data_IF_496677163888
#
_entry.id   IF_496677163888
#
_cell.length_a   1.000
_cell.length_b   1.000
_cell.length_c   1.000
_cell.angle_alpha   90.00
_cell.angle_beta   90.00
_cell.angle_gamma   90.00
#
_symmetry.space_group_name_H-M   'P 1'
#
loop_
_entity.id
_entity.type
_entity.pdbx_description
1 polymer ?
#
# COMPACT_ATOMS: atom_id res chain seq x y z
N UNK A 1 -2.34 1.86 -13.04
CA UNK A 1 -1.89 0.51 -12.35
C UNK A 1 -1.27 0.49 -11.30
N UNK A 2 0.47 0.79 -11.83
CA UNK A 2 1.71 0.57 -10.75
C UNK A 2 1.15 1.05 -9.00
N UNK A 3 1.31 2.67 -9.15
CA UNK A 3 0.53 2.98 -7.92
C UNK A 3 -0.37 2.21 -7.00
N UNK A 4 -1.52 1.77 -7.33
CA UNK A 4 -2.54 0.72 -6.88
C UNK A 4 -1.62 0.16 -6.42
N UNK A 5 -1.20 -1.12 -7.34
CA UNK A 5 -0.27 -2.30 -7.43
C UNK A 5 0.25 -2.09 -5.64
N UNK A 6 1.56 -1.22 -6.16
CA UNK A 6 2.66 -0.86 -5.21
C UNK A 6 2.20 -0.15 -4.28
N UNK A 7 1.25 0.13 -3.23
CA UNK A 7 0.93 0.87 -2.42
C UNK A 7 -0.20 0.00 -1.60
N UNK A 8 -0.93 -0.85 -2.29
CA UNK A 8 -1.53 -1.94 -1.73
C UNK A 8 -0.54 -3.66 -0.59
N UNK A 9 0.58 -3.25 -1.85
CA UNK A 9 1.69 -4.51 -1.30
C UNK A 9 2.91 -4.04 -0.32
N UNK A 10 2.59 -2.53 -0.27
CA UNK A 10 3.62 -1.89 0.40
C UNK A 10 3.03 -2.34 1.93
N UNK A 11 1.66 -2.03 2.02
CA UNK A 11 0.91 -1.62 3.40
C UNK A 11 1.09 -3.63 3.71
N UNK A 12 0.70 -4.24 3.11
CA UNK A 12 1.15 -5.78 3.04
C UNK A 12 2.24 -6.45 3.84
N UNK A 13 2.96 -5.83 2.77
CA UNK A 13 4.90 -6.21 3.41
C UNK A 13 5.25 -5.71 4.47
N UNK A 14 4.83 -3.92 5.16
CA UNK A 14 5.09 -3.56 6.07
C UNK A 14 4.47 -4.52 7.72
N UNK A 15 3.19 -4.73 7.33
CA UNK A 15 2.52 -5.17 8.74
C UNK A 15 2.74 -7.13 8.44
N UNK A 16 3.95 -7.63 7.69
CA UNK A 16 3.90 -8.50 7.71
C UNK A 16 5.63 -8.92 8.22
N UNK A 17 6.45 -7.32 7.92
CA UNK A 17 7.61 -7.01 8.59
C UNK A 17 7.05 -7.25 9.91
N UNK A 18 6.54 -6.00 10.58
CA UNK A 18 5.85 -6.49 12.42
C UNK A 18 5.94 -7.72 12.49
N UNK A 19 5.11 -8.44 12.22
CA UNK A 19 5.37 -9.73 12.64
C UNK A 19 6.17 -10.67 12.31
N UNK A 20 6.79 -10.72 11.46
CA UNK A 20 8.57 -11.30 11.45
C UNK A 20 9.33 -11.33 12.85
N UNK A 21 9.58 -9.71 13.10
CA UNK A 21 9.78 -9.20 14.39
C UNK A 21 9.10 -9.92 15.44
N UNK A 22 8.26 -10.09 15.44
CA UNK A 22 7.66 -10.28 16.81
C UNK A 22 7.30 -9.14 17.43
N UNK A 23 7.76 -9.06 19.18
CA UNK A 23 7.23 -8.29 19.86
C UNK A 23 8.27 -7.03 19.60
N UNK A 24 9.81 -7.00 19.11
CA UNK A 24 10.56 -5.97 18.61
C UNK A 24 9.81 -5.71 17.61
N UNK A 25 9.00 -5.72 16.04
CA UNK A 25 8.26 -4.92 15.20
C UNK A 25 7.51 -4.32 15.82
N UNK A 26 7.28 -4.35 17.15
CA UNK A 26 6.21 -3.25 17.81
C UNK A 26 6.98 -2.51 18.75
N UNK A 27 8.79 -2.34 18.69
CA UNK A 27 9.40 -1.25 19.75
C UNK A 27 9.48 -0.49 18.41
N UNK A 28 9.34 0.86 18.86
CA UNK A 28 10.01 2.10 18.05
C UNK A 28 11.45 2.18 18.32
N UNK A 29 12.17 1.16 18.92
CA UNK A 29 13.77 1.15 18.45
C UNK A 29 14.17 0.63 16.93
N UNK A 30 12.76 -0.22 16.64
CA UNK A 30 12.92 -0.91 15.38
C UNK A 30 12.31 -0.10 14.18
N UNK A 31 12.58 -0.43 13.27
CA UNK A 31 12.24 0.45 11.86
C UNK A 31 10.83 -0.40 11.48
N UNK A 32 10.47 -1.54 11.74
CA UNK A 32 9.53 -1.63 10.89
C UNK A 32 7.79 -1.37 11.78
N UNK A 33 8.07 -0.66 12.41
CA UNK A 33 6.77 0.23 13.00
C UNK A 33 6.72 1.28 12.29
N UNK A 34 7.82 1.63 11.55
CA UNK A 34 7.64 3.06 11.09
C UNK A 34 7.52 2.69 9.54
N UNK A 35 8.08 1.81 8.77
CA UNK A 35 6.66 1.52 7.66
C UNK A 35 5.51 1.25 7.74
N UNK A 36 5.03 0.06 8.63
CA UNK A 36 3.38 0.32 9.00
C UNK A 36 2.52 1.20 9.16
N UNK A 37 3.37 2.66 9.91
CA UNK A 37 2.39 3.99 9.81
C UNK A 37 2.70 5.06 8.79
N UNK A 38 3.95 4.59 7.80
CA UNK A 38 4.16 4.98 6.98
C UNK A 38 3.22 4.85 5.46
N UNK A 39 3.01 3.18 5.17
CA UNK A 39 2.48 2.94 4.00
C UNK A 39 1.32 3.31 4.06
N UNK A 40 0.16 3.62 4.96
CA UNK A 40 -1.26 3.67 4.51
C UNK A 40 -1.09 5.15 3.83
N UNK A 41 -0.35 6.04 3.64
CA UNK A 41 -0.24 7.22 2.81
C UNK A 41 0.18 7.54 1.61
N UNK A 42 0.56 6.06 1.07
CA UNK A 42 0.51 5.69 -0.19
C UNK A 42 -1.20 5.06 -0.79
N UNK A 43 -2.18 4.68 0.46
CA UNK A 43 -3.19 4.29 0.08
C UNK A 43 -4.21 5.21 0.30
N UNK A 44 -4.09 6.16 1.40
CA UNK A 44 -5.00 7.24 1.12
C UNK A 44 -5.41 8.77 0.82
N UNK A 45 -3.28 9.26 0.55
CA UNK A 45 -3.15 10.83 0.57
C UNK A 45 -2.97 11.20 -0.65
N UNK A 46 -2.27 9.89 -1.64
CA UNK A 46 -1.31 10.22 -2.71
C UNK A 46 -2.94 10.04 -3.65
N UNK A 47 -4.08 10.43 -3.55
CA UNK A 47 -5.49 9.74 -4.16
C UNK A 47 -5.38 8.44 -3.97
N UNK A 48 -6.87 8.32 -3.10
CA UNK A 48 -7.67 7.18 -2.89
C UNK A 48 -7.90 6.21 -4.07
N UNK A 49 -7.00 5.00 -3.50
CA UNK A 49 -6.89 3.37 -4.17
C UNK A 49 -8.54 3.07 -4.66
N UNK A 50 -9.51 3.42 -4.28
CA UNK A 50 -11.06 3.64 -4.53
C UNK A 50 -10.91 4.23 -5.80
N UNK A 51 -10.27 5.76 -5.71
CA UNK A 51 -10.65 6.70 -6.87
C UNK A 51 -10.02 5.75 -8.37
N UNK A 52 -8.74 5.52 -7.63
CA UNK A 52 -7.83 4.95 -8.62
C UNK A 52 -7.66 4.13 -9.32
N UNK A 53 -9.15 2.61 -8.74
CA UNK A 53 -9.91 1.90 -9.40
C UNK A 53 -10.69 2.45 -10.62
N UNK A 54 -11.35 3.11 -9.66
CA UNK A 54 -12.88 3.76 -11.31
C UNK A 54 -11.71 4.45 -12.48
N UNK A 55 -10.29 5.21 -12.13
CA UNK A 55 -9.80 5.56 -13.49
C UNK A 55 -9.27 4.08 -13.84
N UNK A 56 -8.79 3.41 -13.15
CA UNK A 56 -8.54 2.31 -14.18
C UNK A 56 -9.31 1.42 -14.91
N UNK A 57 -10.48 1.49 -14.31
CA UNK A 57 -11.90 0.68 -15.08
C UNK A 57 -12.05 1.98 -16.30
N UNK A 58 -12.06 2.47 -16.27
CA UNK A 58 -12.56 3.55 -17.31
C UNK A 58 -11.81 3.84 -18.36
N UNK A 59 -9.90 3.71 -17.70
CA UNK A 59 -8.94 3.20 -19.07
C UNK A 59 -9.11 2.17 -19.28
N UNK A 60 -9.37 0.58 -18.84
CA UNK A 60 -9.37 -0.71 -19.37
C UNK A 60 -10.66 -0.38 -20.96
N UNK A 61 -11.50 0.08 -20.50
CA UNK A 61 -13.10 0.24 -21.54
C UNK A 61 -12.48 1.21 -22.38
N UNK A 62 -11.85 2.43 -22.53
CA UNK A 62 -11.35 3.29 -23.41
C UNK A 62 -10.26 2.81 -24.39
N UNK A 63 -8.89 1.64 -23.59
CA UNK A 63 -8.03 1.42 -24.47
C UNK A 63 -8.57 -0.35 -25.43
N UNK A 64 -9.56 -0.87 -24.34
CA UNK A 64 -9.94 -2.43 -25.11
C UNK A 64 -9.55 -3.26 -24.41
N UNK A 65 -8.45 -3.14 -23.44
CA UNK A 65 -8.02 -4.49 -22.49
C UNK A 65 -6.86 -3.36 -21.85
N UNK A 66 -5.78 -4.61 -21.49
CA UNK A 66 -4.14 -4.34 -21.44
C UNK A 66 -3.48 -3.46 -22.76
#
# INVERSE_FOLDING_TARGET
MAKLFASEVAMEIALNAVRIHGGYGYSTEYDAERYFRDAPLMIVGEGTNEIQRNVIAAQLVARGGL
#
